data_IF_121497738701
#
_entry.id   IF_121497738701
#
_cell.length_a   1.000
_cell.length_b   1.000
_cell.length_c   1.000
_cell.angle_alpha   90.00
_cell.angle_beta   90.00
_cell.angle_gamma   90.00
#
_symmetry.space_group_name_H-M   'P 1'
#
loop_
_entity.id
_entity.type
_entity.pdbx_description
1 polymer ?
#
# COMPACT_ATOMS: atom_id res chain seq x y z
N UNK A 1 22.95 -36.52 14.44
CA UNK A 1 22.41 -35.44 14.70
C UNK A 1 20.84 -35.23 14.11
N UNK A 2 19.88 -35.14 14.96
CA UNK A 2 18.57 -34.55 14.43
C UNK A 2 18.58 -32.96 13.60
N UNK A 3 18.28 -33.54 12.31
CA UNK A 3 18.15 -31.75 11.61
C UNK A 3 16.92 -31.06 11.97
N UNK A 4 16.87 -30.35 12.89
CA UNK A 4 15.91 -29.60 13.17
C UNK A 4 14.82 -28.65 11.76
N UNK A 5 13.91 -29.44 11.57
CA UNK A 5 13.37 -28.68 10.05
C UNK A 5 12.09 -27.99 10.44
N UNK A 6 12.44 -26.55 10.80
CA UNK A 6 11.75 -26.08 11.56
C UNK A 6 11.84 -24.27 11.17
N UNK A 7 11.49 -24.14 9.75
CA UNK A 7 11.45 -22.14 9.94
C UNK A 7 9.88 -21.77 8.63
N UNK A 8 9.79 -22.29 7.73
CA UNK A 8 8.94 -21.87 6.91
C UNK A 8 7.34 -21.59 7.17
N UNK A 9 6.54 -22.18 8.11
CA UNK A 9 5.36 -21.93 8.40
C UNK A 9 5.06 -20.77 9.00
N UNK A 10 5.98 -19.89 9.83
CA UNK A 10 6.00 -18.35 10.50
C UNK A 10 6.19 -17.55 9.91
N UNK A 11 6.61 -17.49 8.77
CA UNK A 11 7.39 -16.26 8.24
C UNK A 11 5.69 -15.90 7.00
N UNK A 12 4.92 -16.64 6.58
CA UNK A 12 4.15 -16.40 5.66
C UNK A 12 3.01 -15.55 7.01
N UNK A 13 2.98 -15.93 8.19
CA UNK A 13 1.91 -15.26 9.10
C UNK A 13 2.16 -13.62 9.40
N UNK A 14 3.46 -13.85 9.32
CA UNK A 14 4.14 -12.46 9.85
C UNK A 14 3.88 -11.55 8.79
N UNK A 15 3.70 -11.94 7.62
CA UNK A 15 3.65 -10.49 6.47
C UNK A 15 2.21 -10.24 6.30
N UNK A 16 0.88 -11.21 7.11
CA UNK A 16 -0.09 -10.37 6.41
C UNK A 16 -0.16 -9.47 7.51
N UNK A 17 -1.15 -8.33 7.13
CA UNK A 17 -1.37 -7.35 8.07
C UNK A 17 -3.27 -6.98 7.91
N UNK A 18 -3.70 -7.09 9.25
CA UNK A 18 -4.84 -7.27 9.25
C UNK A 18 -5.56 -5.47 9.96
N UNK A 19 -4.87 -5.05 10.29
CA UNK A 19 -5.37 -3.73 11.17
C UNK A 19 -4.20 -2.57 10.52
N UNK A 20 -4.61 -1.19 10.93
CA UNK A 20 -3.72 -0.10 10.73
C UNK A 20 -2.88 -0.13 11.43
N UNK A 21 -2.73 -0.66 12.57
CA UNK A 21 -1.00 -0.20 13.45
C UNK A 21 -0.10 -1.33 13.12
N UNK A 22 -0.48 -2.41 12.28
CA UNK A 22 0.49 -2.95 11.42
C UNK A 22 0.79 -2.63 10.14
N UNK A 23 0.31 -1.44 9.36
CA UNK A 23 0.84 -1.14 7.90
C UNK A 23 1.99 -1.08 7.82
N UNK A 24 3.00 -0.65 8.70
CA UNK A 24 4.46 -0.66 8.88
C UNK A 24 5.23 -1.97 8.42
N UNK A 25 4.47 -3.31 9.31
CA UNK A 25 5.08 -4.29 8.56
C UNK A 25 5.53 -4.54 6.91
N UNK A 26 4.78 -3.45 6.15
CA UNK A 26 5.41 -3.11 4.61
C UNK A 26 6.55 -2.48 4.79
N UNK A 27 6.98 -2.02 5.12
CA UNK A 27 8.19 -1.34 5.13
C UNK A 27 9.37 -2.29 6.03
N UNK A 28 9.23 -2.95 7.14
CA UNK A 28 9.88 -3.95 7.86
C UNK A 28 10.05 -4.86 6.62
N UNK A 29 9.36 -5.67 5.96
CA UNK A 29 9.44 -6.39 5.60
C UNK A 29 9.77 -6.19 3.91
N UNK A 30 10.19 -4.72 3.08
CA UNK A 30 10.24 -3.76 1.85
C UNK A 30 11.24 -5.27 1.43
N UNK A 31 12.37 -5.73 1.34
CA UNK A 31 13.47 -6.41 0.62
C UNK A 31 12.05 -7.77 0.24
N UNK A 32 11.18 -8.21 0.61
CA UNK A 32 10.21 -9.45 0.54
C UNK A 32 9.71 -9.19 -0.28
N UNK A 33 8.91 -7.65 -1.05
CA UNK A 33 7.87 -7.18 -1.69
C UNK A 33 8.59 -6.41 -3.30
N UNK A 34 9.87 -6.44 -3.02
CA UNK A 34 10.54 -5.59 -3.88
C UNK A 34 10.81 -6.60 -4.90
N UNK A 35 10.04 -6.17 -6.30
CA UNK A 35 10.41 -7.05 -7.85
C UNK A 35 9.25 -7.81 -7.83
N UNK A 36 8.10 -7.75 -6.40
CA UNK A 36 6.70 -8.17 -6.70
C UNK A 36 5.53 -8.10 -7.17
N UNK A 37 4.43 -8.31 -7.21
CA UNK A 37 3.62 -7.78 -8.19
C UNK A 37 2.76 -6.97 -7.04
N UNK A 38 1.68 -6.19 -7.33
CA UNK A 38 1.05 -5.40 -6.44
C UNK A 38 -0.04 -6.35 -6.07
N UNK A 39 -0.52 -7.53 -6.92
CA UNK A 39 -1.60 -8.52 -6.22
C UNK A 39 -0.81 -8.89 -5.13
N UNK A 40 0.40 -9.53 -4.82
CA UNK A 40 0.96 -9.99 -3.96
C UNK A 40 1.08 -9.47 -2.39
N UNK A 41 1.19 -8.00 -2.48
CA UNK A 41 0.63 -6.84 -1.56
C UNK A 41 -0.43 -6.95 -0.99
N UNK A 42 -1.45 -6.79 -2.38
CA UNK A 42 -2.98 -6.49 -1.99
C UNK A 42 -3.58 -8.10 -1.21
N UNK A 43 -2.70 -9.16 -1.59
CA UNK A 43 -2.86 -10.17 -1.02
C UNK A 43 -2.97 -10.32 0.62
N UNK A 44 -1.57 -9.55 1.10
CA UNK A 44 -1.27 -9.94 2.64
C UNK A 44 -1.85 -8.86 3.02
N UNK A 45 -2.15 -7.32 2.25
CA UNK A 45 -3.18 -6.58 2.58
C UNK A 45 -4.61 -6.75 3.22
N UNK A 46 -5.23 -7.58 4.27
CA UNK A 46 -6.21 -8.21 4.76
C UNK A 46 -7.31 -6.65 4.97
N UNK A 47 -6.54 -5.57 5.94
CA UNK A 47 -7.22 -4.65 5.75
C UNK A 47 -7.58 -3.78 4.72
N UNK A 48 -9.01 -3.33 4.64
CA UNK A 48 -9.42 -2.76 3.71
C UNK A 48 -8.88 -1.12 3.89
N UNK A 49 -8.47 -0.29 2.31
CA UNK A 49 -8.06 1.12 2.06
C UNK A 49 -9.59 1.54 2.01
N UNK A 50 -9.50 2.53 2.61
CA UNK A 50 -10.50 3.42 2.24
C UNK A 50 -10.73 4.59 1.33
N UNK A 51 -9.52 4.69 0.54
CA UNK A 51 -8.83 5.48 -0.91
C UNK A 51 -7.60 5.03 -0.98
N UNK A 52 -8.26 5.28 -2.21
CA UNK A 52 -6.29 4.60 -3.14
C UNK A 52 -6.37 5.49 -3.89
N UNK A 53 -4.81 6.59 -4.37
CA UNK A 53 -4.66 7.29 -5.87
C UNK A 53 -3.75 7.01 -6.12
N UNK A 54 -3.17 7.22 -7.35
CA UNK A 54 -2.24 6.85 -8.44
C UNK A 54 -1.59 8.45 -9.05
N UNK A 55 -0.82 8.21 -8.96
CA UNK A 55 0.08 9.63 -9.59
C UNK A 55 1.45 9.06 -10.70
N UNK A 56 2.13 9.89 -10.76
CA UNK A 56 3.13 9.65 -11.80
C UNK A 56 2.36 9.79 -13.55
N UNK A 57 3.30 8.84 -14.18
CA UNK A 57 3.28 8.93 -15.57
C UNK A 57 3.56 9.54 -16.46
N UNK A 58 4.26 10.50 -15.86
CA UNK A 58 4.91 11.69 -16.68
C UNK A 58 6.77 10.76 -16.77
N UNK A 59 7.53 10.87 -18.08
CA UNK A 59 8.50 10.27 -18.04
C UNK A 59 9.24 10.10 -17.55
N UNK A 60 9.75 11.17 -16.15
CA UNK A 60 10.30 11.23 -15.27
C UNK A 60 10.20 11.12 -14.13
N UNK A 61 9.16 10.72 -13.85
CA UNK A 61 8.36 10.79 -12.11
C UNK A 61 7.98 9.60 -12.14
N UNK A 62 8.18 8.35 -11.18
CA UNK A 62 8.11 7.30 -10.62
C UNK A 62 6.93 6.90 -10.61
N UNK A 63 5.49 6.17 -11.42
CA UNK A 63 4.54 5.99 -11.01
C UNK A 63 4.48 5.39 -9.55
N UNK A 64 2.95 5.58 -8.93
CA UNK A 64 3.20 5.00 -7.72
C UNK A 64 1.70 5.09 -7.35
N UNK A 65 1.38 3.98 -6.50
CA UNK A 65 -0.21 3.82 -5.67
C UNK A 65 -0.30 4.18 -4.22
N UNK A 66 -0.89 5.29 -3.95
CA UNK A 66 -1.13 5.55 -2.48
C UNK A 66 -2.42 4.50 -2.20
N UNK A 67 -2.35 3.78 -0.55
CA UNK A 67 -3.45 3.54 0.53
C UNK A 67 -3.82 4.60 1.25
N UNK A 68 -5.01 5.01 1.75
CA UNK A 68 -5.09 5.64 3.05
C UNK A 68 -6.23 4.26 4.03
N UNK A 69 -5.84 3.90 4.78
CA UNK A 69 -7.13 3.10 5.84
C UNK A 69 -7.99 4.33 6.29
N UNK A 70 -7.76 5.49 6.82
CA UNK A 70 -9.02 6.59 7.17
C UNK A 70 -9.86 7.17 6.12
N UNK A 71 -10.64 7.80 6.08
CA UNK A 71 -11.80 8.39 5.19
C UNK A 71 -11.06 9.58 5.74
N UNK A 72 -11.59 10.68 4.64
CA UNK A 72 -10.85 12.11 4.65
C UNK A 72 -11.27 12.58 6.41
N UNK A 73 -12.57 12.63 7.05
CA UNK A 73 -12.72 13.32 7.81
C UNK A 73 -11.94 12.26 8.94
N UNK A 74 -11.53 11.04 9.16
CA UNK A 74 -11.27 10.33 10.34
C UNK A 74 -9.75 10.81 9.97
N UNK A 75 -8.85 10.78 9.00
CA UNK A 75 -7.45 11.03 8.77
C UNK A 75 -7.47 12.70 9.54
N UNK A 76 -7.81 13.46 9.56
CA UNK A 76 -7.66 14.83 9.46
C UNK A 76 -8.27 15.03 10.85
N UNK A 77 -9.12 14.20 11.63
CA UNK A 77 -9.40 13.99 13.63
C UNK A 77 -8.04 13.46 14.02
N UNK A 78 -7.39 12.04 13.43
CA UNK A 78 -5.68 11.83 14.15
C UNK A 78 -5.12 12.74 14.05
N UNK A 79 -4.68 13.67 12.61
CA UNK A 79 -3.79 14.56 12.35
C UNK A 79 -3.69 15.49 13.71
N UNK A 80 -5.17 16.02 14.12
CA UNK A 80 -5.86 17.09 15.22
C UNK A 80 -5.09 16.19 16.41
N UNK A 81 -4.82 15.37 16.15
CA UNK A 81 -4.97 14.81 18.03
C UNK A 81 -3.14 14.39 17.81
N UNK A 82 -2.28 14.47 17.28
CA UNK A 82 -1.07 14.44 17.03
C UNK A 82 -1.06 12.64 16.92
N UNK A 83 -1.86 12.24 15.52
CA UNK A 83 -1.81 10.55 15.47
C UNK A 83 -1.43 10.74 14.16
N UNK A 84 -0.50 9.93 13.46
CA UNK A 84 0.33 9.96 12.17
C UNK A 84 -0.60 8.45 11.50
N UNK A 85 -1.74 8.92 10.59
CA UNK A 85 -2.33 8.24 9.96
C UNK A 85 -2.09 6.79 9.30
N UNK A 86 -2.42 5.72 9.24
CA UNK A 86 -1.91 4.61 8.38
C UNK A 86 -1.77 4.97 6.86
N UNK A 87 -0.60 4.66 6.57
CA UNK A 87 -0.39 4.59 5.02
C UNK A 87 0.70 4.01 4.57
N UNK A 88 0.22 3.75 3.06
CA UNK A 88 1.60 2.37 2.04
C UNK A 88 1.15 2.72 0.87
N UNK A 89 2.26 3.31 0.09
CA UNK A 89 2.31 3.54 -1.04
C UNK A 89 3.69 2.66 -1.69
N UNK A 90 2.87 2.03 -2.78
CA UNK A 90 4.02 1.50 -3.59
C UNK A 90 4.61 1.83 -5.35
N UNK A 91 5.76 2.04 -5.05
CA UNK A 91 6.32 2.77 -6.34
C UNK A 91 6.54 1.76 -7.49
N UNK A 92 6.18 1.95 -8.70
CA UNK A 92 6.42 1.15 -9.85
C UNK A 92 7.12 1.18 -10.51
N UNK A 93 7.65 -0.25 -10.77
CA UNK A 93 8.74 -0.46 -11.68
C UNK A 93 8.65 0.12 -13.32
N UNK A 94 7.51 -0.54 -13.93
CA UNK A 94 7.04 0.10 -15.15
C UNK A 94 7.28 1.14 -15.62
N UNK A 95 8.06 1.69 -16.94
CA UNK A 95 7.95 3.02 -17.39
C UNK A 95 7.35 3.13 -18.97
N UNK A 96 6.97 1.79 -19.03
CA UNK A 96 6.64 1.96 -20.54
C UNK A 96 5.38 2.57 -20.74
N UNK A 97 4.98 3.49 -22.21
CA UNK A 97 3.84 4.29 -22.38
C UNK A 97 2.74 3.58 -22.37
N UNK A 98 2.34 2.32 -21.96
CA UNK A 98 0.61 1.40 -21.61
C UNK A 98 0.42 1.76 -20.04
N UNK A 99 1.78 1.48 -19.40
CA UNK A 99 1.17 1.46 -17.90
C UNK A 99 1.71 3.12 -17.53
N UNK A 100 2.23 3.76 -17.95
CA UNK A 100 2.54 5.61 -17.74
C UNK A 100 0.87 5.65 -17.94
N UNK A 101 -0.18 5.14 -19.04
CA UNK A 101 -1.18 5.59 -18.82
C UNK A 101 -2.30 5.74 -18.22
N UNK A 102 -2.01 4.66 -17.46
CA UNK A 102 -2.80 4.05 -16.16
C UNK A 102 -2.29 4.98 -15.08
N UNK A 103 -1.04 6.12 -14.80
CA UNK A 103 -1.45 6.67 -13.58
C UNK A 103 -1.23 8.33 -14.31
N UNK A 104 -1.18 8.56 -15.51
CA UNK A 104 -1.35 9.70 -15.82
C UNK A 104 -2.77 10.15 -15.81
N UNK A 105 -2.91 11.31 -14.87
CA UNK A 105 -4.42 11.65 -14.96
C UNK A 105 -3.70 13.77 -15.47
N UNK A 106 -4.48 14.08 -15.81
CA UNK A 106 -3.68 15.68 -16.38
C UNK A 106 -3.95 16.41 -15.34
N UNK A 107 -4.77 17.37 -14.62
CA UNK A 107 -4.85 17.89 -13.61
C UNK A 107 -4.92 17.37 -12.35
N UNK A 108 -5.78 16.48 -12.33
CA UNK A 108 -6.19 15.55 -10.83
C UNK A 108 -5.79 14.14 -11.01
N UNK A 109 -5.39 13.84 -9.78
CA UNK A 109 -5.13 12.36 -9.90
C UNK A 109 -6.50 12.04 -9.26
N UNK A 110 -6.35 10.46 -10.44
CA UNK A 110 -6.64 9.70 -10.07
C UNK A 110 -7.19 9.13 -8.82
N UNK A 111 -8.69 9.21 -8.53
CA UNK A 111 -8.85 8.38 -6.96
C UNK A 111 -9.13 7.24 -6.40
N UNK A 112 -9.63 6.51 -6.17
CA UNK A 112 -10.37 5.65 -5.63
C UNK A 112 -11.11 5.24 -4.91
N UNK A 113 -12.27 6.17 -4.36
CA UNK A 113 -13.49 5.37 -3.01
C UNK A 113 -13.62 4.11 -2.68
N UNK A 114 -13.50 3.42 -1.38
CA UNK A 114 -14.12 2.52 -1.27
C UNK A 114 -16.20 3.09 -1.29
N UNK A 115 -16.37 2.17 -1.90
CA UNK A 115 -17.75 2.26 -1.69
C UNK A 115 -18.27 0.45 -0.60
N UNK A 116 -19.02 1.31 0.40
CA UNK A 116 -19.04 0.50 1.40
C UNK A 116 -20.40 -0.18 1.42
N UNK A 117 -21.14 -0.38 0.49
CA UNK A 117 -22.11 -0.72 -0.35
C UNK A 117 -22.10 -2.11 -1.36
N UNK A 118 -20.99 -1.50 -2.05
CA UNK A 118 -20.12 -2.77 -3.03
C UNK A 118 -19.80 -3.53 -2.88
N UNK A 119 -19.45 -3.65 -1.06
CA UNK A 119 -18.16 -4.85 -1.10
C UNK A 119 -17.01 -4.96 -1.74
N UNK A 120 -16.42 -4.83 -2.07
CA UNK A 120 -15.38 -4.64 -3.34
C UNK A 120 -14.69 -5.18 -2.60
N UNK A 121 -13.36 -6.19 -3.03
CA UNK A 121 -11.90 -6.28 -2.45
C UNK A 121 -10.91 -5.50 -2.83
N UNK A 122 -10.26 -4.89 -1.97
CA UNK A 122 -8.78 -4.28 -2.50
C UNK A 122 -8.09 -4.62 -4.05
N UNK A 123 -8.31 -6.16 -4.48
CA UNK A 123 -7.98 -6.10 -5.46
C UNK A 123 -8.62 -6.19 -6.75
N UNK A 124 -10.14 -6.10 -6.58
CA UNK A 124 -11.18 -6.32 -7.33
C UNK A 124 -11.24 -4.27 -7.71
N UNK A 125 -11.46 -3.70 -6.59
CA UNK A 125 -10.64 -1.70 -6.77
C UNK A 125 -9.73 -1.11 -7.56
N UNK A 126 -8.65 -2.10 -7.77
CA UNK A 126 -7.19 -2.60 -8.22
C UNK A 126 -6.88 -2.96 -9.44
N UNK A 127 -8.10 -3.87 -10.30
CA UNK A 127 -7.75 -4.78 -11.25
C UNK A 127 -7.06 -4.27 -12.02
N UNK A 128 -6.82 -2.94 -12.55
CA UNK A 128 -5.84 -2.49 -13.39
C UNK A 128 -4.23 -2.41 -13.14
N UNK A 129 -4.20 -2.29 -12.00
CA UNK A 129 -2.76 -2.14 -11.28
C UNK A 129 -2.29 -3.58 -10.81
N UNK A 130 -2.82 -4.52 -10.61
CA UNK A 130 -2.10 -5.68 -9.67
C UNK A 130 -1.11 -6.48 -10.41
N UNK A 131 -0.77 -6.12 -12.10
CA UNK A 131 0.38 -7.00 -12.73
C UNK A 131 1.06 -6.12 -12.70
N UNK A 132 1.28 -4.96 -11.88
CA UNK A 132 2.47 -4.39 -11.69
C UNK A 132 3.24 -4.31 -10.81
N UNK A 133 4.96 -4.04 -11.00
CA UNK A 133 5.76 -4.62 -10.54
C UNK A 133 6.45 -3.77 -9.29
N UNK A 134 6.62 -3.84 -8.25
CA UNK A 134 7.15 -2.78 -7.11
C UNK A 134 8.26 -3.19 -7.04
N UNK A 135 8.96 -1.52 -7.28
CA UNK A 135 10.36 -1.16 -7.21
C UNK A 135 10.64 -0.47 -5.95
N UNK A 136 10.01 0.14 -5.01
CA UNK A 136 10.03 0.76 -3.97
C UNK A 136 8.81 0.67 -2.90
N UNK A 137 8.83 0.75 -1.21
CA UNK A 137 7.67 0.76 -0.24
C UNK A 137 8.22 1.65 0.54
N UNK A 138 7.22 2.76 0.79
CA UNK A 138 7.07 3.06 1.50
C UNK A 138 6.06 2.75 2.86
N UNK A 139 5.89 2.57 3.72
CA UNK A 139 4.93 2.25 5.02
C UNK A 139 4.83 2.84 6.53
N UNK A 140 4.34 3.49 6.51
CA UNK A 140 3.85 3.35 8.19
C UNK A 140 2.33 3.39 9.17
N UNK A 141 2.61 2.86 10.08
CA UNK A 141 1.13 2.48 11.05
C UNK A 141 0.41 3.66 11.63
N UNK A 142 -0.33 3.57 11.86
CA UNK A 142 -1.41 4.54 12.25
C UNK A 142 -0.39 4.88 14.14
N UNK A 143 -0.16 5.57 14.15
CA UNK A 143 0.64 5.80 15.36
C UNK A 143 1.19 7.35 16.00
N UNK A 144 0.92 7.56 17.86
CA UNK A 144 1.19 8.89 17.80
C UNK A 144 2.57 9.39 17.35
N UNK A 145 2.21 10.93 16.85
CA UNK A 145 3.43 11.65 16.82
C UNK A 145 4.73 11.57 17.44
N UNK A 146 5.95 10.96 17.09
CA UNK A 146 6.98 11.35 18.25
C UNK A 146 7.58 12.53 17.77
N UNK A 147 7.15 13.73 18.76
CA UNK A 147 7.98 15.22 19.14
C UNK A 147 9.54 14.59 18.79
N UNK A 148 9.71 15.36 17.64
CA UNK A 148 11.37 15.57 17.50
C UNK A 148 12.12 16.35 18.93
N UNK A 149 12.80 15.98 19.73
CA UNK A 149 13.79 16.79 20.55
C UNK A 149 14.72 17.41 19.94
#
# INVERSE_FOLDING_TARGET
MPIILVLTFKLNAQQKVYSKQEIGKFKENEQFYLNKKVKDILRDLKVNFEIAYVGGGWSEETSFITFRFNNRKDDYQLQQKGINPARLTLFIKERDAKTNKLFLSGEKRITFYRDSLKNKSNQQILKNYKNLTVAMIYANSEQPETKKE
#
